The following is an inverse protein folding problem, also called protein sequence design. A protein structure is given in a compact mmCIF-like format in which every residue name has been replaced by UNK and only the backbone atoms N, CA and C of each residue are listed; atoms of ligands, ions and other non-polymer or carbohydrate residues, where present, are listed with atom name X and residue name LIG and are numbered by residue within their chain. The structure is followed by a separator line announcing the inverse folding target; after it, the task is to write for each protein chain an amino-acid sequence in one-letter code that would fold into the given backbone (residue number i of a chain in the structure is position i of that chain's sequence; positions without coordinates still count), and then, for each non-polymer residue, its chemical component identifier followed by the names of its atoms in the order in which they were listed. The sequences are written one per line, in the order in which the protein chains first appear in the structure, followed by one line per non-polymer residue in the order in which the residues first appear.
data_IF_574640411181
#
_entry.id   IF_574640411181
#
_cell.length_a   1.000
_cell.length_b   1.000
_cell.length_c   1.000
_cell.angle_alpha   90.00
_cell.angle_beta   90.00
_cell.angle_gamma   90.00
#
_symmetry.space_group_name_H-M   'P 1'
#
loop_
_entity.id
_entity.type
_entity.pdbx_description
1 polymer ?
#
# COMPACT_ATOMS: atom_id res chain seq x y z
N UNK A 1 87.73 7.78 9.40
CA UNK A 1 86.67 7.98 9.45
C UNK A 1 85.65 7.50 7.81
N UNK A 2 85.27 6.21 8.75
CA UNK A 2 84.61 4.48 7.69
C UNK A 2 83.20 5.38 7.31
N UNK A 3 83.41 5.49 5.63
CA UNK A 3 81.92 4.72 4.91
C UNK A 3 80.46 4.94 4.98
N UNK A 4 79.77 5.69 4.60
CA UNK A 4 78.44 5.80 4.48
C UNK A 4 78.51 5.33 3.28
N UNK A 5 79.08 5.23 1.85
CA UNK A 5 78.80 4.80 0.55
C UNK A 5 78.09 3.28 0.58
N UNK A 6 78.71 2.30 1.13
CA UNK A 6 78.84 0.91 1.01
C UNK A 6 77.33 0.55 1.43
N UNK A 7 77.21 0.77 2.24
CA UNK A 7 75.62 0.25 3.09
C UNK A 7 74.18 0.21 2.34
N UNK A 8 74.44 1.32 1.23
CA UNK A 8 73.04 1.57 0.69
C UNK A 8 72.95 0.64 -0.59
N UNK A 9 74.04 -0.24 -1.26
CA UNK A 9 74.33 -0.69 -2.31
C UNK A 9 73.67 -2.50 -2.13
N UNK A 10 73.35 -3.00 -1.25
CA UNK A 10 73.21 -4.21 -1.01
C UNK A 10 71.54 -4.52 -0.19
N UNK A 11 70.69 -3.65 -0.73
CA UNK A 11 69.32 -4.18 -0.97
C UNK A 11 68.63 -4.02 -2.56
N UNK A 12 68.90 -4.50 -3.20
CA UNK A 12 68.37 -4.71 -4.79
C UNK A 12 68.24 -6.19 -5.07
N UNK A 13 66.92 -5.71 -4.46
CA UNK A 13 66.53 -7.31 -4.94
C UNK A 13 66.07 -7.38 -6.64
N UNK A 14 66.27 -8.88 -7.16
CA UNK A 14 66.07 -9.00 -8.54
C UNK A 14 65.01 -9.00 -8.85
N UNK A 15 64.66 -8.10 -10.56
CA UNK A 15 63.26 -8.01 -10.72
C UNK A 15 63.29 -8.89 -11.75
N UNK A 16 62.13 -10.10 -11.54
CA UNK A 16 61.83 -11.20 -12.17
C UNK A 16 61.41 -10.42 -13.43
N UNK A 17 61.92 -11.11 -14.64
CA UNK A 17 60.41 -10.70 -16.02
C UNK A 17 58.82 -11.09 -15.93
N UNK A 18 58.73 -10.28 -15.86
CA UNK A 18 56.78 -10.66 -16.21
C UNK A 18 56.38 -11.54 -16.95
N UNK A 19 55.61 -12.77 -16.52
CA UNK A 19 54.76 -13.68 -17.51
C UNK A 19 53.91 -12.97 -18.47
N UNK A 20 54.34 -13.42 -19.85
CA UNK A 20 52.93 -12.74 -21.16
C UNK A 20 51.68 -13.23 -20.80
N UNK A 21 51.04 -12.23 -20.62
CA UNK A 21 49.36 -12.16 -21.22
C UNK A 21 48.87 -12.75 -22.41
N UNK A 22 48.40 -13.19 -22.20
CA UNK A 22 47.96 -14.36 -23.33
C UNK A 22 46.28 -14.41 -23.28
N UNK A 23 45.58 -13.53 -24.27
CA UNK A 23 44.16 -13.52 -24.01
C UNK A 23 43.28 -14.66 -24.62
N UNK A 24 42.89 -15.26 -23.14
CA UNK A 24 41.81 -16.19 -23.60
C UNK A 24 41.52 -16.30 -21.52
N UNK A 25 40.87 -15.01 -21.32
CA UNK A 25 39.87 -15.04 -19.87
C UNK A 25 38.17 -15.16 -20.68
N UNK A 26 38.26 -16.42 -20.69
CA UNK A 26 37.19 -17.11 -20.25
C UNK A 26 36.49 -17.11 -18.77
N UNK A 27 35.64 -15.85 -18.31
CA UNK A 27 35.64 -15.64 -16.79
C UNK A 27 35.32 -16.83 -16.22
N UNK A 28 36.30 -17.14 -15.11
CA UNK A 28 35.96 -18.22 -14.34
C UNK A 28 34.82 -18.19 -13.41
N UNK A 29 34.02 -19.10 -13.86
CA UNK A 29 33.05 -19.19 -13.05
C UNK A 29 33.07 -19.69 -11.54
N UNK A 30 33.02 -19.00 -10.55
CA UNK A 30 32.86 -19.53 -9.00
C UNK A 30 32.64 -20.63 -8.89
N UNK A 31 33.02 -21.95 -9.44
CA UNK A 31 31.94 -23.15 -9.16
C UNK A 31 32.39 -24.02 -7.67
N UNK A 32 31.31 -23.80 -6.98
CA UNK A 32 31.47 -24.81 -5.55
C UNK A 32 30.64 -25.51 -5.75
N UNK A 33 31.11 -26.86 -5.41
CA UNK A 33 30.21 -28.54 -5.63
C UNK A 33 29.58 -28.77 -6.99
N UNK A 34 30.17 -28.19 -8.17
CA UNK A 34 29.60 -28.63 -9.33
C UNK A 34 28.20 -27.57 -9.78
N UNK A 35 27.53 -27.10 -8.71
CA UNK A 35 26.36 -26.13 -9.11
C UNK A 35 27.29 -24.37 -9.38
N UNK A 36 26.51 -24.17 -10.41
CA UNK A 36 26.98 -22.39 -10.65
C UNK A 36 26.52 -21.85 -9.55
N UNK A 37 27.51 -21.29 -8.87
CA UNK A 37 27.15 -19.92 -7.61
C UNK A 37 26.79 -18.88 -8.28
N UNK A 38 25.74 -18.57 -8.46
CA UNK A 38 24.87 -17.21 -8.65
C UNK A 38 25.53 -16.08 -7.90
N UNK A 39 26.57 -15.45 -8.55
CA UNK A 39 27.22 -14.45 -7.59
C UNK A 39 26.61 -12.87 -8.14
N UNK A 40 25.75 -12.95 -7.41
CA UNK A 40 24.78 -11.67 -6.98
C UNK A 40 25.09 -10.13 -7.09
N UNK A 41 25.24 -9.79 -8.00
CA UNK A 41 26.17 -8.23 -8.25
C UNK A 41 25.83 -7.17 -7.43
N UNK A 42 26.49 -6.45 -6.30
CA UNK A 42 26.13 -5.35 -5.08
C UNK A 42 25.19 -4.52 -6.38
N UNK A 43 25.74 -3.98 -7.14
CA UNK A 43 24.74 -2.71 -8.59
C UNK A 43 23.75 -3.27 -7.98
N UNK A 44 22.73 -4.94 -8.88
CA UNK A 44 21.60 -5.28 -8.83
C UNK A 44 20.76 -5.42 -6.95
N UNK A 45 21.46 -5.46 -6.12
CA UNK A 45 21.06 -5.47 -4.76
C UNK A 45 20.49 -4.03 -4.18
N UNK A 46 21.57 -2.81 -4.63
CA UNK A 46 21.49 -1.84 -4.69
C UNK A 46 20.39 -1.22 -5.09
N UNK A 47 20.40 -1.19 -6.56
CA UNK A 47 19.41 -1.02 -7.66
C UNK A 47 17.39 -2.04 -6.74
N UNK A 48 17.85 -3.05 -6.94
CA UNK A 48 16.40 -3.99 -6.27
C UNK A 48 15.77 -2.69 -5.00
N UNK A 49 16.69 -2.71 -3.82
CA UNK A 49 16.55 -1.79 -2.94
C UNK A 49 16.01 -0.51 -2.95
N UNK A 50 16.52 0.21 -3.92
CA UNK A 50 16.17 1.73 -3.99
C UNK A 50 14.79 1.41 -4.64
N UNK A 51 14.34 0.40 -5.62
CA UNK A 51 12.86 0.10 -6.12
C UNK A 51 12.12 -0.52 -4.85
N UNK A 52 12.34 -1.20 -4.19
CA UNK A 52 11.77 -1.94 -3.12
C UNK A 52 11.27 -0.67 -2.11
N UNK A 53 12.20 -0.07 -1.68
CA UNK A 53 12.05 1.56 -0.85
C UNK A 53 11.02 2.52 -1.60
N UNK A 54 11.18 2.70 -3.02
CA UNK A 54 10.45 3.98 -3.62
C UNK A 54 8.72 2.93 -3.48
N UNK A 55 8.59 1.51 -3.45
CA UNK A 55 7.16 0.86 -3.34
C UNK A 55 6.67 0.73 -2.02
N UNK A 56 7.51 0.60 -0.99
CA UNK A 56 7.27 0.51 -0.14
C UNK A 56 6.74 2.03 0.61
N UNK A 57 7.19 3.04 0.20
CA UNK A 57 7.26 4.40 0.69
C UNK A 57 5.66 4.61 0.33
N UNK A 58 5.26 4.23 -1.27
CA UNK A 58 3.66 4.20 -1.39
C UNK A 58 2.80 3.58 -0.91
N UNK A 59 3.22 2.37 -0.56
CA UNK A 59 2.01 1.15 0.43
C UNK A 59 2.21 1.88 1.97
N UNK A 60 3.02 2.86 2.54
CA UNK A 60 2.39 3.26 3.60
C UNK A 60 1.80 4.43 3.49
N UNK A 61 1.82 5.39 2.46
CA UNK A 61 1.15 6.16 2.14
C UNK A 61 -0.27 5.78 2.33
N UNK A 62 -0.35 5.19 1.37
CA UNK A 62 -2.13 4.55 0.36
C UNK A 62 -2.53 3.90 1.77
N UNK A 63 -1.33 3.17 3.16
CA UNK A 63 -2.19 2.35 3.92
C UNK A 63 -3.01 3.57 4.84
N UNK A 64 -2.13 4.91 4.99
CA UNK A 64 -2.28 5.69 5.85
C UNK A 64 -3.57 6.22 5.87
N UNK A 65 -3.39 6.26 3.97
CA UNK A 65 -5.10 7.24 3.61
C UNK A 65 -6.43 6.74 3.59
N UNK A 66 -6.32 5.12 3.53
CA UNK A 66 -7.21 3.92 3.88
C UNK A 66 -7.72 4.16 5.41
N UNK A 67 -6.96 4.32 6.14
CA UNK A 67 -7.45 4.32 7.86
C UNK A 67 -8.47 5.23 8.01
N UNK A 68 -7.61 6.94 7.62
CA UNK A 68 -7.85 7.94 7.64
C UNK A 68 -9.29 7.98 6.21
N UNK A 69 -9.74 7.46 5.95
CA UNK A 69 -10.49 7.27 4.85
C UNK A 69 -11.64 6.11 6.04
N UNK A 70 -11.46 5.48 6.36
CA UNK A 70 -12.19 4.39 7.40
C UNK A 70 -12.49 5.27 8.51
N UNK A 71 -11.86 6.27 9.24
CA UNK A 71 -12.20 6.91 10.35
C UNK A 71 -13.37 8.31 9.82
N UNK A 72 -13.24 8.60 8.91
CA UNK A 72 -14.20 9.57 8.39
C UNK A 72 -15.30 9.07 7.90
N UNK A 73 -15.91 7.81 7.58
CA UNK A 73 -16.34 7.46 7.41
C UNK A 73 -17.52 6.93 8.71
N UNK A 74 -16.69 6.38 9.42
CA UNK A 74 -17.28 6.05 10.63
C UNK A 74 -17.66 6.96 11.12
N UNK A 75 -16.63 8.86 11.61
CA UNK A 75 -17.54 9.51 12.26
C UNK A 75 -18.53 10.04 11.61
N UNK A 76 -18.65 10.50 10.37
CA UNK A 76 -19.82 11.22 9.74
C UNK A 76 -20.49 10.58 8.95
N UNK A 77 -20.97 9.46 8.41
CA UNK A 77 -21.75 9.03 8.17
C UNK A 77 -22.40 7.06 8.68
N UNK A 78 -21.45 7.03 10.03
CA UNK A 78 -21.79 5.84 10.35
C UNK A 78 -23.27 5.60 11.08
N UNK A 79 -23.29 6.78 11.74
CA UNK A 79 -24.83 6.90 12.23
C UNK A 79 -25.89 6.73 11.42
N UNK A 80 -25.63 7.57 10.00
CA UNK A 80 -26.46 7.68 9.04
C UNK A 80 -26.68 6.08 8.43
N UNK A 81 -26.30 5.53 7.88
CA UNK A 81 -25.86 3.83 7.36
C UNK A 81 -26.70 2.87 8.51
N UNK A 82 -26.27 3.57 9.77
CA UNK A 82 -26.82 2.44 11.11
C UNK A 82 -28.82 2.71 10.60
N UNK A 83 -29.30 3.75 10.70
CA UNK A 83 -30.57 4.43 10.34
C UNK A 83 -31.10 3.76 8.89
N UNK A 84 -30.47 3.48 7.93
CA UNK A 84 -30.69 3.01 6.90
C UNK A 84 -30.49 1.91 6.19
N UNK A 85 -30.07 1.03 6.76
CA UNK A 85 -29.52 -0.25 7.04
C UNK A 85 -29.36 -0.69 8.08
N UNK A 86 -29.91 -1.41 8.63
CA UNK A 86 -30.28 -2.21 9.60
C UNK A 86 -29.42 -2.86 10.60
N UNK A 87 -28.54 -1.80 10.85
CA UNK A 87 -27.37 -1.83 11.98
C UNK A 87 -25.79 -1.74 11.60
N UNK A 88 -25.75 -2.05 10.25
CA UNK A 88 -24.22 -2.44 9.80
C UNK A 88 -23.59 -1.16 9.34
N UNK A 89 -24.05 -0.43 9.63
CA UNK A 89 -22.91 1.08 9.51
C UNK A 89 -21.82 1.24 9.64
N UNK A 90 -21.10 0.37 11.12
CA UNK A 90 -19.94 0.15 11.09
C UNK A 90 -18.95 -1.07 10.55
N UNK A 91 -19.68 -2.14 10.06
CA UNK A 91 -19.16 -3.18 9.43
C UNK A 91 -17.93 -2.53 8.32
N UNK A 92 -18.27 -2.05 7.64
CA UNK A 92 -17.58 -1.21 6.43
C UNK A 92 -16.46 -1.22 6.93
N UNK A 93 -16.51 -0.08 7.63
CA UNK A 93 -14.78 0.83 7.54
C UNK A 93 -14.63 -0.09 8.75
N UNK A 94 -15.18 -0.76 9.99
CA UNK A 94 -14.03 -1.51 10.77
C UNK A 94 -13.39 -2.52 9.88
N UNK A 95 -14.23 -3.24 8.58
CA UNK A 95 -13.35 -4.43 7.90
C UNK A 95 -11.95 -3.48 7.10
N UNK A 96 -12.07 -1.96 6.89
CA UNK A 96 -11.28 -1.22 6.08
C UNK A 96 -10.10 -1.23 6.87
N UNK A 97 -10.91 -0.84 8.17
CA UNK A 97 -9.45 0.00 9.09
C UNK A 97 -8.60 -1.07 9.48
N UNK A 98 -8.94 -2.21 9.99
CA UNK A 98 -8.53 -3.45 10.58
C UNK A 98 -7.37 -4.05 9.79
N UNK A 99 -7.10 -4.53 8.58
CA UNK A 99 -6.53 -4.57 7.42
C UNK A 99 -5.94 -3.56 7.14
N UNK A 100 -5.94 -2.60 6.92
CA UNK A 100 -4.95 -1.11 6.54
C UNK A 100 -3.77 -0.87 7.78
N UNK A 101 -4.30 -0.89 8.96
CA UNK A 101 -3.32 -1.16 9.90
C UNK A 101 -2.40 -1.74 10.07
N UNK A 102 -3.37 -3.15 10.22
CA UNK A 102 -2.09 -4.03 10.12
C UNK A 102 -1.12 -4.28 9.00
N UNK A 103 -1.63 -3.62 7.62
CA UNK A 103 -0.34 -3.73 6.52
C UNK A 103 0.88 -2.75 6.92
N UNK A 104 -0.31 -1.58 7.71
CA UNK A 104 0.58 -0.38 7.87
C UNK A 104 1.83 -0.84 8.90
N UNK A 105 1.74 -1.54 9.91
CA UNK A 105 2.71 -2.24 10.61
C UNK A 105 3.82 -3.14 9.95
N UNK A 106 3.01 -4.04 9.61
CA UNK A 106 4.34 -5.30 8.71
C UNK A 106 4.97 -4.38 7.54
N UNK A 107 4.52 -3.40 7.01
CA UNK A 107 5.14 -2.64 5.84
C UNK A 107 7.01 -2.25 6.70
N UNK A 108 6.20 -1.10 7.40
CA UNK A 108 7.00 -0.31 8.55
C UNK A 108 8.15 -1.26 9.34
N UNK A 109 7.60 -2.65 9.81
CA UNK A 109 8.82 -3.42 10.24
C UNK A 109 9.63 -4.54 9.55
N UNK A 110 9.32 -4.59 8.01
CA UNK A 110 9.87 -4.83 6.96
C UNK A 110 10.74 -3.77 6.67
N UNK A 111 10.55 -2.87 6.52
CA UNK A 111 11.13 -1.81 5.97
C UNK A 111 12.23 -1.90 6.80
N UNK A 112 11.98 -1.42 8.25
CA UNK A 112 13.41 -1.31 9.22
C UNK A 112 14.44 -2.39 8.98
N UNK A 113 13.75 -3.88 9.06
CA UNK A 113 14.36 -5.12 9.16
C UNK A 113 15.41 -4.77 7.82
N UNK A 114 14.95 -4.63 6.47
CA UNK A 114 15.89 -4.24 5.25
C UNK A 114 16.36 -3.08 5.46
N UNK A 115 16.49 -2.17 5.86
CA UNK A 115 17.46 -1.05 5.90
C UNK A 115 18.22 -1.36 7.50
N UNK A 116 18.18 -2.25 8.11
CA UNK A 116 19.02 -2.62 9.06
C UNK A 116 20.44 -3.78 8.88
N UNK A 117 19.70 -4.97 7.55
CA UNK A 117 20.47 -5.30 7.12
C UNK A 117 21.53 -4.91 5.59
N UNK A 118 20.93 -3.88 5.09
CA UNK A 118 21.51 -3.20 4.40
C UNK A 118 22.62 -2.72 4.25
N UNK A 119 22.51 -2.16 6.21
CA UNK A 119 24.12 -0.91 6.81
C UNK A 119 24.52 -1.74 7.10
N UNK A 120 24.36 -2.91 7.95
CA UNK A 120 25.25 -4.17 8.46
C UNK A 120 26.50 -4.60 7.59
N UNK A 121 27.75 -4.38 7.56
CA UNK A 121 28.94 -4.51 7.11
C UNK A 121 28.96 -5.26 5.43
N UNK A 122 29.51 -5.15 4.49
CA UNK A 122 29.66 -5.46 2.98
C UNK A 122 30.38 -6.84 3.67
N UNK A 123 29.35 -8.20 3.60
CA UNK A 123 29.50 -9.14 4.00
C UNK A 123 28.82 -9.97 2.46
N UNK A 124 29.84 -10.55 1.69
CA UNK A 124 29.26 -11.12 0.65
C UNK A 124 28.95 -12.15 0.87
N UNK A 125 28.68 -13.04 2.26
CA UNK A 125 27.93 -14.73 2.45
C UNK A 125 26.55 -13.87 2.95
N UNK A 126 26.14 -12.34 3.06
CA UNK A 126 24.15 -11.89 3.33
C UNK A 126 24.12 -11.11 2.10
N UNK A 127 25.05 -11.14 0.78
CA UNK A 127 24.15 -10.73 0.14
C UNK A 127 22.73 -11.85 -0.49
N UNK A 128 23.06 -12.99 -0.42
CA UNK A 128 22.00 -13.82 -0.82
C UNK A 128 20.53 -13.85 0.15
N UNK A 129 21.09 -14.06 1.11
CA UNK A 129 19.77 -13.80 2.59
C UNK A 129 18.94 -12.37 1.92
N UNK A 130 19.89 -11.08 1.66
CA UNK A 130 19.56 -10.02 1.17
C UNK A 130 19.03 -9.47 0.23
N UNK A 131 18.83 -10.55 -1.36
CA UNK A 131 18.63 -10.66 -1.86
C UNK A 131 16.93 -11.27 -2.06
N UNK A 132 17.02 -12.71 -1.27
CA UNK A 132 16.07 -13.47 -1.05
C UNK A 132 15.04 -12.27 -0.35
N UNK A 133 15.08 -11.69 1.19
CA UNK A 133 14.70 -10.67 1.40
C UNK A 133 13.76 -9.54 0.95
N UNK A 134 14.45 -9.36 -0.27
CA UNK A 134 14.07 -8.44 -1.13
C UNK A 134 13.21 -8.99 -1.96
N UNK A 135 13.38 -9.93 -2.38
CA UNK A 135 12.47 -10.53 -3.13
C UNK A 135 10.65 -11.16 -2.62
N UNK A 136 11.20 -11.22 -1.34
CA UNK A 136 9.70 -11.74 -0.36
C UNK A 136 9.23 -10.35 -0.38
N UNK A 137 10.10 -9.32 -0.11
CA UNK A 137 9.49 -7.61 -0.03
C UNK A 137 8.54 -7.13 -1.44
N UNK A 138 9.23 -7.37 -2.10
CA UNK A 138 8.40 -7.18 -3.22
C UNK A 138 7.16 -7.95 -3.38
N UNK A 139 6.77 -9.36 -2.99
CA UNK A 139 6.49 -10.19 -3.69
C UNK A 139 4.85 -9.73 -2.62
N UNK A 140 5.70 -9.33 -0.89
CA UNK A 140 4.86 -8.90 0.04
C UNK A 140 4.18 -7.74 -0.81
N UNK A 141 3.99 -6.44 -1.00
CA UNK A 141 4.52 -5.30 -1.58
C UNK A 141 3.18 -5.97 -2.72
N UNK A 142 3.48 -6.31 -3.82
CA UNK A 142 2.65 -6.85 -4.93
C UNK A 142 1.33 -7.44 -4.33
N UNK A 143 1.26 -8.64 -3.38
CA UNK A 143 0.09 -9.14 -2.85
C UNK A 143 -0.66 -7.90 -2.28
N UNK A 144 -0.11 -6.96 -1.38
CA UNK A 144 -0.98 -6.13 -1.19
C UNK A 144 -1.44 -4.56 -1.79
N UNK A 145 -0.97 -4.46 -2.94
CA UNK A 145 -1.63 -3.82 -4.01
C UNK A 145 -2.47 -4.52 -4.66
N UNK A 146 -2.58 -5.77 -4.94
CA UNK A 146 -4.01 -6.63 -5.22
C UNK A 146 -4.84 -6.66 -4.55
N UNK A 147 -5.31 -6.40 -2.98
CA UNK A 147 -5.98 -6.91 -1.74
C UNK A 147 -6.57 -5.21 -1.57
N UNK A 148 -5.16 -4.15 -2.13
CA UNK A 148 -6.10 -2.58 -2.24
C UNK A 148 -6.78 -2.23 -3.54
N UNK A 149 -6.62 -2.79 -4.38
CA UNK A 149 -7.13 -2.86 -5.60
C UNK A 149 -8.46 -3.59 -5.36
N UNK A 150 -8.51 -4.73 -5.00
CA UNK A 150 -10.05 -5.45 -4.31
C UNK A 150 -10.44 -4.18 -3.48
N UNK A 151 -10.14 -3.47 -2.54
CA UNK A 151 -10.58 -2.72 -1.60
C UNK A 151 -11.37 -1.85 -1.96
N UNK A 152 -10.46 -1.14 -3.36
CA UNK A 152 -11.20 0.43 -4.03
C UNK A 152 -12.47 -0.28 -4.49
N UNK A 153 -12.45 -1.18 -5.64
CA UNK A 153 -13.56 -1.93 -6.20
C UNK A 153 -14.93 -2.15 -5.30
N UNK A 154 -14.55 -2.90 -4.35
CA UNK A 154 -15.45 -2.61 -3.29
C UNK A 154 -16.03 -1.61 -3.12
N UNK A 155 -15.50 -0.80 -2.34
CA UNK A 155 -15.86 0.82 -2.10
C UNK A 155 -16.43 1.52 -3.38
N UNK A 156 -16.40 1.19 -4.44
CA UNK A 156 -17.02 1.50 -5.86
C UNK A 156 -18.35 1.03 -5.71
N UNK A 157 -18.15 -0.10 -5.50
CA UNK A 157 -19.54 -1.00 -5.58
C UNK A 157 -20.61 -0.62 -4.46
N UNK A 158 -20.00 -0.54 -3.31
CA UNK A 158 -20.76 0.41 -2.24
C UNK A 158 -21.70 1.69 -1.90
N UNK A 159 -20.61 2.44 -2.87
CA UNK A 159 -20.74 3.99 -3.33
C UNK A 159 -22.53 3.80 -3.97
N UNK A 160 -22.19 2.95 -4.93
CA UNK A 160 -23.81 2.33 -5.94
C UNK A 160 -25.31 1.34 -5.28
N UNK A 161 -24.32 0.89 -4.56
CA UNK A 161 -25.07 0.24 -2.89
C UNK A 161 -26.28 0.82 -2.29
N UNK A 162 -25.16 2.08 -1.79
CA UNK A 162 -25.12 3.24 -0.86
C UNK A 162 -26.49 4.10 -1.58
N UNK A 163 -26.17 4.47 -2.92
CA UNK A 163 -26.56 5.26 -3.67
C UNK A 163 -28.28 4.55 -3.94
N UNK A 164 -28.56 3.24 -3.86
CA UNK A 164 -29.40 2.34 -4.03
C UNK A 164 -30.28 2.80 -2.96
N UNK A 165 -29.86 2.36 -2.00
CA UNK A 165 -30.54 2.28 -0.48
C UNK A 165 -31.03 3.26 0.23
N UNK A 166 -30.54 5.05 -0.05
CA UNK A 166 -30.72 6.30 0.11
C UNK A 166 -32.10 6.55 -0.91
N UNK A 167 -31.79 6.12 -2.58
CA UNK A 167 -33.19 5.87 -3.32
C UNK A 167 -34.28 5.07 -2.87
N UNK A 168 -34.09 4.16 -2.16
CA UNK A 168 -35.01 3.10 -1.25
C UNK A 168 -36.08 3.67 -0.41
N UNK A 169 -34.91 4.29 0.65
CA UNK A 169 -35.42 5.32 1.30
C UNK A 169 -36.36 7.02 0.84
N UNK A 170 -35.77 6.76 0.26
CA UNK A 170 -36.77 8.19 -0.23
C UNK A 170 -37.91 8.04 -1.04
N UNK A 171 -38.09 6.22 -1.28
CA UNK A 171 -39.23 6.20 -2.48
C UNK A 171 -40.83 5.96 -0.83
N UNK A 172 -39.73 5.96 0.64
CA UNK A 172 -40.89 5.67 1.51
C UNK A 172 -40.95 6.87 2.54
N UNK A 173 -40.34 7.99 2.04
CA UNK A 173 -40.13 9.25 2.58
C UNK A 173 -42.21 10.21 2.41
N UNK A 174 -42.97 9.42 1.79
CA UNK A 174 -44.16 10.55 1.91
C UNK A 174 -44.97 9.08 2.92
N UNK A 175 -44.53 7.72 3.07
CA UNK A 175 -45.71 6.57 3.65
C UNK A 175 -45.09 6.73 5.10
N UNK A 176 -43.81 6.81 5.64
CA UNK A 176 -43.72 6.76 6.61
C UNK A 176 -42.44 7.98 7.71
N UNK A 177 -43.10 8.35 8.60
CA UNK A 177 -42.53 9.12 9.48
C UNK A 177 -40.90 9.13 9.92
N UNK A 178 -41.02 7.69 9.88
CA UNK A 178 -39.00 7.62 10.31
C UNK A 178 -38.19 7.57 9.38
N UNK A 179 -38.43 7.59 8.13
CA UNK A 179 -37.41 7.17 6.77
C UNK A 179 -37.64 9.15 6.26
N UNK A 180 -38.91 9.61 6.77
CA UNK A 180 -39.12 11.12 6.49
C UNK A 180 -38.16 11.70 7.35
N UNK A 181 -37.81 11.33 8.52
CA UNK A 181 -37.02 12.03 9.76
C UNK A 181 -35.20 11.62 9.37
N UNK A 182 -35.14 10.49 8.84
CA UNK A 182 -33.93 10.20 8.62
C UNK A 182 -33.22 10.92 7.25
N UNK A 183 -33.93 11.23 6.18
CA UNK A 183 -33.48 11.59 5.17
C UNK A 183 -33.46 12.97 5.40
N UNK A 184 -35.00 14.06 6.17
CA UNK A 184 -34.69 15.50 6.55
C UNK A 184 -33.22 15.47 7.20
N UNK A 185 -32.95 14.46 8.24
CA UNK A 185 -31.46 15.16 8.94
C UNK A 185 -30.59 14.91 8.67
N UNK A 186 -30.00 14.04 7.67
CA UNK A 186 -29.04 13.44 6.53
C UNK A 186 -28.77 14.74 5.84
N UNK A 187 -29.79 14.88 4.83
CA UNK A 187 -29.87 16.23 3.99
C UNK A 187 -29.25 17.38 4.64
N UNK A 188 -29.92 17.83 5.64
CA UNK A 188 -29.82 19.01 6.23
C UNK A 188 -28.23 18.97 6.63
N UNK A 189 -28.04 17.75 7.46
CA UNK A 189 -26.60 17.73 8.10
C UNK A 189 -25.46 17.82 7.00
N UNK A 190 -25.40 17.15 5.90
CA UNK A 190 -24.49 17.31 4.64
C UNK A 190 -25.15 18.37 4.27
N UNK A 191 -25.65 19.54 4.20
CA UNK A 191 -26.35 20.41 3.41
C UNK A 191 -26.10 19.82 1.77
N UNK A 192 -26.89 18.64 1.41
CA UNK A 192 -27.03 17.77 0.41
C UNK A 192 -28.80 17.95 0.16
N UNK A 193 -28.77 17.41 -1.45
CA UNK A 193 -30.21 16.97 -1.75
C UNK A 193 -30.70 15.74 -3.01
N UNK A 194 -31.44 15.30 -2.50
CA UNK A 194 -31.25 14.35 -3.30
C UNK A 194 -30.93 12.62 -3.01
N UNK A 195 -30.48 11.99 -3.39
CA UNK A 195 -29.44 10.64 -3.47
C UNK A 195 -27.88 10.88 -4.54
N UNK A 196 -27.82 11.52 -5.70
CA UNK A 196 -27.06 12.09 -6.34
C UNK A 196 -27.45 13.90 -6.79
N UNK A 197 -28.51 13.83 -6.80
CA UNK A 197 -28.79 15.36 -7.41
C UNK A 197 -30.30 15.43 -6.47
N UNK A 198 -30.94 16.83 -6.49
CA UNK A 198 -31.90 17.21 -6.29
C UNK A 198 -33.02 16.96 -7.05
N UNK A 199 -32.86 16.46 -8.42
CA UNK A 199 -33.56 15.86 -9.64
C UNK A 199 -34.56 14.96 -9.29
N UNK A 200 -33.66 13.61 -8.05
CA UNK A 200 -33.96 12.51 -7.67
C UNK A 200 -35.84 13.15 -7.17
N UNK A 201 -35.90 14.15 -6.44
CA UNK A 201 -36.95 14.22 -5.89
C UNK A 201 -38.24 14.78 -7.40
N UNK A 202 -37.93 14.66 -8.27
CA UNK A 202 -38.94 14.74 -9.82
C UNK A 202 -39.35 13.42 -9.23
N UNK A 203 -38.91 12.34 -9.72
CA UNK A 203 -39.41 11.14 -9.93
C UNK A 203 -39.75 10.62 -8.88
N UNK A 204 -39.69 10.90 -7.59
CA UNK A 204 -40.18 10.49 -6.00
C UNK A 204 -40.93 11.15 -5.40
N UNK A 205 -42.22 10.45 -5.01
CA UNK A 205 -43.56 11.52 -4.75
C UNK A 205 -43.43 11.78 -2.91
N UNK A 206 -42.70 12.91 -2.95
CA UNK A 206 -42.27 13.30 -1.28
C UNK A 206 -44.03 13.89 -0.63
N UNK A 207 -44.69 14.31 -1.19
CA UNK A 207 -46.37 14.64 -0.96
C UNK A 207 -47.02 13.43 -0.23
N UNK A 208 -48.32 13.35 0.19
CA UNK A 208 -49.17 12.66 0.30
C UNK A 208 -50.18 12.90 -0.17
N UNK A 209 -50.13 11.74 -1.22
CA UNK A 209 -51.30 12.16 -2.18
C UNK A 209 -52.82 12.03 -1.70
N UNK A 210 -52.91 12.16 -0.34
CA UNK A 210 -54.47 11.93 0.49
C UNK A 210 -54.96 13.79 0.58
N UNK A 211 -53.64 13.72 0.95
CA UNK A 211 -54.41 15.61 1.45
C UNK A 211 -54.15 16.13 0.41
N UNK A 212 -54.02 15.73 -0.87
CA UNK A 212 -54.14 16.69 -2.01
C UNK A 212 -55.67 16.59 -2.33
N UNK A 213 -56.23 15.52 -2.54
CA UNK A 213 -57.91 15.13 -2.62
C UNK A 213 -59.00 15.92 -1.38
N UNK A 214 -58.16 16.82 -0.38
CA UNK A 214 -59.12 17.10 0.29
C UNK A 214 -59.92 18.52 -0.27
N UNK A 215 -59.24 19.21 -0.87
CA UNK A 215 -59.32 20.45 -1.50
C UNK A 215 -60.19 20.70 -2.58
N UNK A 216 -61.08 20.18 -3.32
CA UNK A 216 -61.96 20.03 -4.51
C UNK A 216 -63.54 19.75 -3.86
#
# INVERSE_FOLDING_TARGET
MFSKTVAKKLLRAPKFPKPKQNPSAFTAANIKCGKPVRQVTYQTIKFLAYVSAVFLTGTIIFSIVLFISSVNIKNHLGHYINMVASGDGDVLPTLQAIPALFFLIMNIMLGIVTYQLFDAERRPTLNWILFILLMVTLLLIFVIFILLFVIMQHIYKTHEELHNGIVDAMKNYSSNSLYKAHIDRMQIEFQCCGSKKHIDWYSIPWYDSSLVKKGT
#
